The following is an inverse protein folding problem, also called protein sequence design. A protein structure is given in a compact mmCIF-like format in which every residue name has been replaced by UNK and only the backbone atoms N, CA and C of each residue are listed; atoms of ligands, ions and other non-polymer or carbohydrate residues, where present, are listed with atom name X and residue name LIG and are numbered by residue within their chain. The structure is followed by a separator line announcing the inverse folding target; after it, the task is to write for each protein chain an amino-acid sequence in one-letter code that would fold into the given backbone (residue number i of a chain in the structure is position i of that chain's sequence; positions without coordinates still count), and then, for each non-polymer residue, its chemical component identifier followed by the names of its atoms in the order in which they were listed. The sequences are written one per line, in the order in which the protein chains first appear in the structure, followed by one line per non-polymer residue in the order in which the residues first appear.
data_IF_873153909242
#
_entry.id   IF_873153909242
#
_cell.length_a   1.000
_cell.length_b   1.000
_cell.length_c   1.000
_cell.angle_alpha   90.00
_cell.angle_beta   90.00
_cell.angle_gamma   90.00
#
_symmetry.space_group_name_H-M   'P 1'
#
loop_
_entity.id
_entity.type
_entity.pdbx_description
1 polymer ?
#
# COMPACT_ATOMS: atom_id res chain seq x y z
N UNK A 1 -19.86 19.47 25.04
CA UNK A 1 -21.28 19.69 24.21
C UNK A 1 -21.09 18.84 23.06
N UNK A 2 -21.42 17.82 22.79
CA UNK A 2 -21.41 17.55 21.44
C UNK A 2 -21.81 18.43 20.41
N UNK A 3 -21.41 18.78 19.35
CA UNK A 3 -22.31 19.94 18.72
C UNK A 3 -22.64 18.60 17.68
N UNK A 4 -23.86 18.82 17.57
CA UNK A 4 -24.75 17.71 15.64
C UNK A 4 -24.24 18.55 14.89
N UNK A 5 -22.62 17.91 14.68
CA UNK A 5 -21.63 18.41 13.44
C UNK A 5 -22.20 17.44 12.08
N UNK A 6 -22.77 17.96 11.07
CA UNK A 6 -23.04 17.14 10.19
C UNK A 6 -22.31 17.42 8.86
N UNK A 7 -21.28 16.67 8.47
CA UNK A 7 -20.85 16.92 7.33
C UNK A 7 -21.17 15.91 6.08
N UNK A 8 -21.49 16.33 5.05
CA UNK A 8 -21.72 15.72 3.90
C UNK A 8 -22.65 14.39 3.98
N UNK A 9 -23.65 14.71 5.18
CA UNK A 9 -24.68 13.74 5.41
C UNK A 9 -24.37 12.99 6.42
N UNK A 10 -23.54 13.09 6.53
CA UNK A 10 -22.80 12.14 7.84
C UNK A 10 -22.52 13.12 9.53
N UNK A 11 -23.34 12.31 10.65
CA UNK A 11 -23.77 12.93 11.74
C UNK A 11 -21.94 12.61 12.23
N UNK A 12 -21.08 13.50 13.15
CA UNK A 12 -19.93 13.58 13.55
C UNK A 12 -20.12 13.58 15.10
N UNK A 13 -19.01 12.96 15.31
CA UNK A 13 -19.17 13.03 16.68
C UNK A 13 -17.42 13.27 17.45
N UNK A 14 -17.35 13.31 18.34
CA UNK A 14 -15.72 13.44 19.67
C UNK A 14 -14.19 13.81 18.87
N UNK A 15 -14.97 15.04 18.26
CA UNK A 15 -14.13 15.64 16.81
C UNK A 15 -12.56 16.17 17.75
N UNK A 16 -12.77 16.87 18.98
CA UNK A 16 -11.49 17.31 19.50
C UNK A 16 -10.51 16.18 20.18
N UNK A 17 -11.30 15.06 19.88
CA UNK A 17 -10.10 14.26 20.40
C UNK A 17 -9.21 13.89 19.47
N UNK A 18 -7.88 13.43 20.31
CA UNK A 18 -7.08 12.64 19.36
C UNK A 18 -7.05 11.86 18.60
N UNK A 19 -6.68 11.75 17.70
CA UNK A 19 -7.21 10.20 16.76
C UNK A 19 -6.37 9.19 16.93
N UNK A 20 -5.23 9.15 17.94
CA UNK A 20 -4.36 8.05 18.14
C UNK A 20 -3.49 8.60 19.28
N UNK A 21 -3.03 7.75 19.70
CA UNK A 21 -1.63 8.27 20.82
C UNK A 21 -0.44 8.67 20.28
N UNK A 22 -0.16 9.58 20.23
CA UNK A 22 1.27 10.23 19.43
C UNK A 22 0.90 10.79 17.97
N UNK A 23 -0.41 11.15 17.52
CA UNK A 23 -0.78 11.31 16.15
C UNK A 23 -0.49 12.94 16.41
N UNK A 24 -0.50 13.39 17.32
CA UNK A 24 -0.36 14.99 16.88
C UNK A 24 -1.80 15.55 16.54
N UNK A 25 -2.95 15.08 16.06
CA UNK A 25 -3.49 15.63 15.33
C UNK A 25 -5.13 14.83 16.20
N UNK A 26 -5.99 15.69 16.09
CA UNK A 26 -7.79 15.72 16.11
C UNK A 26 -8.31 14.51 15.43
N UNK A 27 -9.51 13.99 15.65
CA UNK A 27 -10.22 13.37 14.69
C UNK A 27 -10.71 14.66 13.73
N UNK A 28 -11.07 15.63 13.98
CA UNK A 28 -11.44 16.71 13.57
C UNK A 28 -10.70 16.88 11.97
N UNK A 29 -9.56 16.97 12.30
CA UNK A 29 -7.98 17.58 11.90
C UNK A 29 -8.06 16.19 11.00
N UNK A 30 -8.17 15.03 11.29
CA UNK A 30 -8.12 13.87 10.36
C UNK A 30 -9.11 14.04 9.05
N UNK A 31 -10.26 14.55 9.74
CA UNK A 31 -11.76 14.39 8.51
C UNK A 31 -11.14 15.69 7.70
N UNK A 32 -10.94 16.97 7.77
CA UNK A 32 -10.52 18.12 7.66
C UNK A 32 -9.52 17.79 6.27
N UNK A 33 -8.36 16.50 6.59
CA UNK A 33 -7.58 16.06 5.68
C UNK A 33 -8.12 15.17 4.86
N UNK A 34 -8.93 14.29 5.03
CA UNK A 34 -9.42 13.78 3.59
C UNK A 34 -10.39 14.43 3.34
N UNK A 35 -11.37 15.70 3.23
CA UNK A 35 -12.16 16.53 2.54
C UNK A 35 -10.83 16.89 1.86
N UNK A 36 -9.37 17.34 2.35
CA UNK A 36 -9.03 17.92 1.76
C UNK A 36 -8.29 17.56 0.14
N UNK A 37 -8.09 16.10 0.75
CA UNK A 37 -7.19 15.05 -0.30
C UNK A 37 -7.94 14.23 -1.18
N UNK A 38 -10.03 14.60 -1.32
CA UNK A 38 -10.37 13.88 -1.28
C UNK A 38 -10.59 13.80 -2.76
N UNK A 39 -10.87 14.78 -3.76
CA UNK A 39 -10.67 14.97 -5.19
C UNK A 39 -9.66 14.29 -6.07
N UNK A 40 -8.25 13.55 -4.74
CA UNK A 40 -7.21 13.11 -5.46
C UNK A 40 -7.00 11.23 -4.82
N UNK A 41 -7.89 10.99 -3.63
CA UNK A 41 -7.80 10.10 -2.93
C UNK A 41 -8.97 8.57 -3.29
N UNK A 42 -10.12 9.78 -3.58
CA UNK A 42 -10.98 8.97 -3.89
C UNK A 42 -10.70 7.98 -5.26
N UNK A 43 -10.26 8.21 -6.67
CA UNK A 43 -10.07 7.88 -7.58
C UNK A 43 -9.06 6.76 -7.73
N UNK A 44 -8.01 6.61 -6.67
CA UNK A 44 -7.24 5.85 -6.32
C UNK A 44 -7.73 5.09 -5.58
N UNK A 45 -8.96 4.82 -4.61
CA UNK A 45 -10.26 3.91 -3.68
C UNK A 45 -10.99 3.53 -4.73
N UNK A 46 -11.24 3.85 -6.09
CA UNK A 46 -12.57 3.65 -6.90
C UNK A 46 -12.66 2.57 -7.19
N UNK A 47 -13.47 1.30 -6.98
CA UNK A 47 -14.14 0.43 -7.71
C UNK A 47 -13.30 -0.49 -6.72
N UNK A 48 -12.48 -0.49 -5.75
CA UNK A 48 -11.22 -1.27 -4.83
C UNK A 48 -11.74 -1.87 -3.41
N UNK A 49 -11.92 -3.13 -2.99
CA UNK A 49 -12.68 -3.70 -2.05
C UNK A 49 -11.59 -2.88 -0.92
N UNK A 50 -12.11 -2.30 -0.36
CA UNK A 50 -11.29 -1.01 0.80
C UNK A 50 -11.38 -1.76 2.26
N UNK A 51 -9.93 -2.05 2.45
CA UNK A 51 -9.55 -2.86 3.78
C UNK A 51 -9.54 -1.11 5.10
N UNK A 52 -9.61 -1.08 5.93
CA UNK A 52 -9.40 0.23 6.71
C UNK A 52 -8.71 -0.29 8.05
N UNK A 53 -7.56 0.66 8.82
CA UNK A 53 -6.97 0.03 10.10
C UNK A 53 -7.73 1.34 10.48
N UNK A 54 -8.58 0.82 11.54
CA UNK A 54 -9.15 1.72 12.63
C UNK A 54 -8.15 1.50 14.15
N UNK A 55 -8.70 2.60 14.98
CA UNK A 55 -7.84 2.58 16.25
C UNK A 55 -9.25 3.23 16.98
N UNK A 56 -9.90 2.48 17.67
CA UNK A 56 -10.47 2.62 18.74
C UNK A 56 -10.14 3.30 19.87
N UNK A 57 -10.86 3.74 20.82
CA UNK A 57 -10.53 4.38 22.26
C UNK A 57 -10.37 3.06 23.22
N UNK A 58 -8.76 3.47 23.94
CA UNK A 58 -8.16 2.14 24.59
C UNK A 58 -8.03 0.76 24.14
N UNK A 59 -7.82 0.95 22.86
CA UNK A 59 -7.96 -0.57 22.04
C UNK A 59 -6.52 0.02 21.01
N UNK A 60 -5.75 -1.73 20.34
CA UNK A 60 -4.69 -1.33 19.75
C UNK A 60 -5.34 -1.14 18.51
N UNK A 61 -4.10 -1.09 17.66
CA UNK A 61 -4.74 -0.48 15.95
C UNK A 61 -5.78 -1.91 15.03
N UNK A 62 -6.35 -2.44 14.24
CA UNK A 62 -6.96 -3.82 13.79
C UNK A 62 -7.48 -2.94 12.63
N UNK A 63 -7.52 -4.40 11.21
CA UNK A 63 -7.74 -4.00 10.27
C UNK A 63 -9.12 -4.37 9.84
N UNK A 64 -10.08 -3.80 9.71
CA UNK A 64 -11.25 -4.02 9.59
C UNK A 64 -11.75 -4.07 8.12
N UNK A 65 -11.89 -5.79 7.64
CA UNK A 65 -12.57 -5.98 6.26
C UNK A 65 -13.83 -5.83 5.71
N UNK A 66 -14.43 -6.36 7.05
CA UNK A 66 -15.93 -6.77 6.93
C UNK A 66 -16.47 -5.46 7.35
N UNK A 67 -17.55 -5.05 6.43
CA UNK A 67 -18.40 -4.03 6.79
C UNK A 67 -19.46 -3.99 8.34
N UNK A 68 -19.37 -3.30 9.06
CA UNK A 68 -20.07 -4.04 10.49
C UNK A 68 -21.84 -3.68 9.98
N UNK A 69 -22.57 -4.36 10.91
CA UNK A 69 -23.88 -4.38 11.18
C UNK A 69 -24.69 -3.04 10.41
N UNK A 70 -24.12 -1.75 10.87
CA UNK A 70 -24.94 -0.25 11.48
C UNK A 70 -24.23 0.25 10.01
N UNK A 71 -23.60 -0.30 8.77
CA UNK A 71 -22.89 0.60 7.68
C UNK A 71 -24.70 0.62 7.02
N UNK A 72 -23.88 2.26 7.18
CA UNK A 72 -25.75 3.18 5.98
C UNK A 72 -25.25 2.10 4.86
N UNK A 73 -26.62 2.62 4.54
CA UNK A 73 -27.40 1.55 3.25
C UNK A 73 -26.38 2.19 1.73
N UNK A 74 -26.13 3.69 1.79
CA UNK A 74 -25.65 4.70 0.95
C UNK A 74 -23.98 3.75 0.48
N UNK A 75 -23.80 3.47 1.88
CA UNK A 75 -22.07 2.65 1.83
C UNK A 75 -22.15 1.55 0.32
N UNK A 76 -21.62 1.90 -0.35
CA UNK A 76 -21.82 0.75 -1.66
C UNK A 76 -20.73 -0.23 -1.22
N UNK A 77 -20.98 -1.39 -1.36
CA UNK A 77 -20.20 -2.49 -0.96
C UNK A 77 -20.42 -3.43 -2.01
N UNK A 78 -19.34 -4.87 -1.43
CA UNK A 78 -18.58 -5.72 -2.14
C UNK A 78 -18.76 -6.81 -1.52
N UNK A 79 -19.70 -7.64 -2.10
CA UNK A 79 -19.40 -8.90 -1.64
C UNK A 79 -18.17 -10.15 -2.00
N UNK A 80 -17.21 -10.31 -1.72
CA UNK A 80 -16.15 -11.24 -1.97
C UNK A 80 -15.99 -12.81 -1.34
N UNK A 81 -15.59 -13.65 -1.77
CA UNK A 81 -15.38 -14.69 -1.22
C UNK A 81 -14.18 -15.43 -0.50
N UNK A 82 -13.84 -15.29 0.76
CA UNK A 82 -12.59 -15.20 1.54
C UNK A 82 -12.27 -17.11 1.51
N UNK A 83 -11.28 -17.47 0.83
CA UNK A 83 -10.99 -18.69 0.91
C UNK A 83 -10.71 -19.68 2.26
N UNK A 84 -9.53 -18.45 2.46
CA UNK A 84 -9.18 -18.46 4.52
C UNK A 84 -9.65 -19.19 5.24
N UNK A 85 -11.26 -18.23 5.28
CA UNK A 85 -11.96 -18.21 6.75
C UNK A 85 -13.75 -19.32 5.64
N UNK A 86 -13.70 -19.11 4.56
CA UNK A 86 -14.76 -20.04 4.18
C UNK A 86 -15.95 -19.56 4.38
N UNK A 87 -16.14 -17.99 3.70
CA UNK A 87 -17.32 -16.81 3.92
C UNK A 87 -16.85 -15.88 3.38
N UNK A 88 -18.22 -15.13 3.01
CA UNK A 88 -18.33 -13.94 2.35
C UNK A 88 -17.69 -13.06 3.58
N UNK A 89 -17.13 -12.25 2.52
CA UNK A 89 -16.53 -11.10 3.40
C UNK A 89 -17.17 -9.59 2.37
N UNK A 90 -18.11 -8.83 3.45
CA UNK A 90 -18.64 -7.63 2.49
C UNK A 90 -17.84 -6.16 3.19
N UNK A 91 -17.23 -6.38 1.80
CA UNK A 91 -16.51 -5.02 1.67
C UNK A 91 -17.02 -3.73 1.37
N UNK A 92 -16.55 -2.42 1.67
CA UNK A 92 -16.69 -0.67 1.31
C UNK A 92 -16.07 -0.84 -0.11
N UNK A 93 -16.66 0.46 -0.71
CA UNK A 93 -15.94 0.66 -1.78
C UNK A 93 -16.08 2.20 -1.81
N UNK A 94 -14.48 2.36 -1.66
CA UNK A 94 -14.43 4.06 -1.41
C UNK A 94 -14.92 5.47 -2.67
N UNK A 95 -16.19 4.76 -3.11
CA UNK A 95 -15.97 5.86 -4.30
C UNK A 95 -16.20 7.01 -4.04
N UNK A 96 -17.09 7.30 -2.70
CA UNK A 96 -17.20 9.19 -2.68
C UNK A 96 -16.37 9.55 -1.21
N UNK A 97 -16.42 11.24 -1.21
CA UNK A 97 -16.05 11.48 -0.21
C UNK A 97 -16.88 11.47 0.97
N UNK A 98 -18.19 11.24 0.87
CA UNK A 98 -19.18 10.75 2.66
C UNK A 98 -18.73 9.47 2.36
N UNK A 99 -17.98 8.53 2.19
CA UNK A 99 -17.66 7.57 2.41
C UNK A 99 -16.61 7.10 3.18
N UNK A 100 -15.65 7.98 2.58
CA UNK A 100 -14.75 8.11 3.61
C UNK A 100 -14.42 9.42 4.78
N UNK A 101 -15.37 10.03 5.22
CA UNK A 101 -15.78 10.65 6.11
C UNK A 101 -16.79 9.94 7.01
N UNK A 102 -17.69 8.43 6.59
CA UNK A 102 -17.82 7.95 7.70
C UNK A 102 -17.20 6.76 8.20
N UNK A 103 -16.09 7.01 7.14
CA UNK A 103 -15.04 5.73 7.76
C UNK A 103 -14.14 6.63 9.11
N UNK A 104 -13.54 7.73 8.35
CA UNK A 104 -13.03 8.59 9.29
C UNK A 104 -13.41 9.09 10.76
N UNK A 105 -14.48 9.32 10.82
CA UNK A 105 -15.68 9.79 11.75
C UNK A 105 -15.54 8.18 12.69
N UNK A 106 -15.47 6.95 12.17
CA UNK A 106 -15.60 5.45 12.93
C UNK A 106 -13.90 5.32 13.09
N UNK A 107 -12.62 6.59 13.49
CA UNK A 107 -11.20 6.37 13.70
C UNK A 107 -11.32 5.34 12.41
N UNK A 108 -11.40 5.21 11.29
CA UNK A 108 -10.46 4.66 10.01
C UNK A 108 -9.24 5.54 10.37
N UNK A 109 -7.70 5.02 9.82
CA UNK A 109 -6.75 5.52 10.07
C UNK A 109 -6.03 5.33 8.61
N UNK A 110 -5.85 4.11 8.36
CA UNK A 110 -5.58 3.80 6.93
C UNK A 110 -6.51 3.01 6.29
N UNK A 111 -6.09 3.82 5.05
CA UNK A 111 -6.89 2.79 4.03
C UNK A 111 -6.49 2.11 2.96
N UNK A 112 -6.67 0.44 2.60
CA UNK A 112 -5.68 -0.16 2.14
C UNK A 112 -6.41 -0.76 1.13
N UNK A 113 -6.20 -1.16 -0.36
CA UNK A 113 -6.93 -1.53 -1.27
C UNK A 113 -6.30 -2.62 -2.04
N UNK A 114 -7.38 -3.40 -2.79
CA UNK A 114 -6.96 -4.07 -3.36
C UNK A 114 -6.11 -3.69 -4.54
N UNK A 115 -4.85 -4.47 -5.43
CA UNK A 115 -4.80 -4.29 -6.71
C UNK A 115 -5.73 -4.28 -7.76
N UNK A 116 -6.67 -4.83 -7.71
CA UNK A 116 -7.79 -5.15 -8.90
C UNK A 116 -8.78 -4.22 -8.93
N UNK A 117 -9.52 -3.75 -9.21
CA UNK A 117 -11.06 -3.29 -9.03
C UNK A 117 -12.01 -4.17 -9.77
N UNK A 118 -13.21 -4.00 -8.65
CA UNK A 118 -14.31 -5.27 -8.43
C UNK A 118 -14.06 -6.15 -7.98
N UNK A 119 -13.74 -7.74 -9.12
CA UNK A 119 -13.44 -9.15 -8.27
C UNK A 119 -12.29 -9.07 -9.14
N UNK A 120 -11.68 -10.48 -8.46
CA UNK A 120 -9.84 -10.49 -8.38
C UNK A 120 -9.83 -10.88 -9.30
N UNK A 121 -10.81 -11.54 -10.24
CA UNK A 121 -11.24 -11.96 -12.22
C UNK A 121 -10.61 -11.43 -12.54
N UNK A 122 -10.55 -9.55 -12.33
CA UNK A 122 -10.28 -8.84 -13.23
C UNK A 122 -8.87 -8.31 -13.65
N UNK A 123 -8.31 -9.06 -12.88
CA UNK A 123 -6.29 -8.94 -12.49
C UNK A 123 -6.25 -7.21 -11.69
N UNK A 124 -5.06 -7.79 -11.13
CA UNK A 124 -4.32 -6.41 -10.69
C UNK A 124 -4.45 -4.75 -12.05
N UNK A 125 -4.68 -4.09 -11.81
CA UNK A 125 -4.65 -2.42 -12.73
C UNK A 125 -2.76 -1.98 -12.27
N UNK A 126 -1.88 -2.35 -11.63
CA UNK A 126 -0.69 -1.79 -11.09
C UNK A 126 0.04 -3.40 -10.76
N UNK A 127 1.38 -3.31 -11.30
CA UNK A 127 2.32 -3.93 -10.47
C UNK A 127 3.05 -3.14 -9.50
N UNK A 128 3.34 -3.95 -8.44
CA UNK A 128 3.70 -3.20 -7.33
C UNK A 128 4.97 -4.11 -6.16
N UNK A 129 5.64 -3.14 -6.16
CA UNK A 129 6.78 -3.37 -5.57
C UNK A 129 6.79 -2.08 -4.55
N UNK A 130 6.82 -3.29 -3.24
CA UNK A 130 7.09 -2.61 -1.58
C UNK A 130 9.13 -2.56 -1.15
N UNK A 131 9.54 -1.33 -0.69
CA UNK A 131 10.51 -1.49 -0.35
C UNK A 131 10.48 -1.52 1.19
N UNK A 132 11.32 -2.14 1.92
CA UNK A 132 11.23 -2.68 2.88
C UNK A 132 12.73 -2.01 3.39
N UNK A 133 13.19 -1.64 3.58
CA UNK A 133 14.60 -0.95 4.42
C UNK A 133 14.93 -2.01 5.68
N UNK A 134 15.69 -2.32 6.01
CA UNK A 134 16.49 -3.03 7.46
C UNK A 134 15.71 -1.72 8.87
N UNK A 135 15.41 -2.59 9.90
CA UNK A 135 14.65 -1.74 11.27
C UNK A 135 16.09 -0.29 11.62
N UNK A 136 16.75 -0.84 11.33
CA UNK A 136 18.17 -0.25 12.03
C UNK A 136 18.51 0.51 10.38
N UNK A 137 18.01 1.49 10.14
CA UNK A 137 19.02 2.02 9.01
C UNK A 137 18.38 3.64 8.30
N UNK A 138 19.27 4.30 7.25
CA UNK A 138 18.74 5.25 6.99
C UNK A 138 17.64 5.39 6.13
N UNK A 139 17.04 5.98 5.80
CA UNK A 139 15.45 6.27 4.56
C UNK A 139 16.07 6.32 3.15
N UNK A 140 17.56 6.63 3.14
CA UNK A 140 18.24 6.56 1.79
C UNK A 140 18.44 5.58 1.24
N UNK A 141 18.60 4.26 1.81
CA UNK A 141 18.25 2.91 1.28
C UNK A 141 17.45 2.57 0.23
N UNK A 142 16.25 2.75 1.34
CA UNK A 142 15.01 2.50 0.04
C UNK A 142 15.00 3.19 -0.65
N UNK A 143 15.69 5.11 -0.90
CA UNK A 143 15.90 5.58 -2.01
C UNK A 143 16.81 5.08 -3.14
N UNK A 144 17.77 4.31 -2.52
CA UNK A 144 18.74 3.63 -3.56
C UNK A 144 18.13 2.36 -3.47
N UNK A 145 17.69 1.65 -3.45
CA UNK A 145 16.52 0.67 -3.78
C UNK A 145 15.55 0.83 -4.46
N UNK A 146 14.86 1.93 -4.74
CA UNK A 146 13.98 2.24 -5.44
C UNK A 146 14.99 2.54 -7.38
N UNK A 147 15.61 3.37 -6.88
CA UNK A 147 16.59 3.98 -7.30
C UNK A 147 16.89 2.62 -9.37
N UNK A 148 17.36 1.71 -8.24
CA UNK A 148 17.43 -0.02 -8.53
C UNK A 148 16.09 -0.35 -9.34
N UNK A 149 15.27 0.05 -8.83
CA UNK A 149 13.90 -0.65 -9.40
C UNK A 149 13.68 0.05 -10.67
N UNK A 150 13.61 0.96 -10.43
CA UNK A 150 13.50 1.92 -11.52
C UNK A 150 14.48 1.84 -13.13
N UNK A 151 15.79 1.30 -12.80
CA UNK A 151 16.72 0.94 -13.43
C UNK A 151 16.36 -0.05 -14.24
N UNK A 152 16.17 -1.21 -13.67
CA UNK A 152 15.29 -2.54 -13.89
C UNK A 152 14.02 -2.16 -14.56
N UNK A 153 12.93 -1.25 -14.43
CA UNK A 153 12.08 -1.36 -15.27
C UNK A 153 12.43 -0.71 -16.54
N UNK A 154 13.21 0.38 -16.29
CA UNK A 154 13.53 1.04 -17.66
C UNK A 154 14.35 0.40 -18.94
N UNK A 155 15.14 -0.69 -18.43
CA UNK A 155 16.03 -1.85 -19.31
C UNK A 155 14.63 -2.42 -19.75
N UNK A 156 13.65 -2.81 -19.55
CA UNK A 156 12.04 -3.26 -20.03
C UNK A 156 11.47 -2.07 -20.85
N UNK A 157 11.69 -0.83 -21.20
CA UNK A 157 11.09 -0.12 -21.72
C UNK A 157 9.72 0.39 -20.50
N UNK A 158 9.32 0.09 -19.18
CA UNK A 158 8.79 0.28 -18.49
C UNK A 158 9.08 1.45 -17.72
N UNK A 159 7.98 2.33 -16.95
CA UNK A 159 8.55 3.08 -16.15
C UNK A 159 7.67 3.09 -14.75
N UNK A 160 7.42 3.81 -13.81
CA UNK A 160 6.25 3.68 -12.64
C UNK A 160 6.26 5.02 -11.70
N UNK A 161 5.58 5.25 -10.64
CA UNK A 161 5.61 6.10 -10.40
C UNK A 161 5.87 5.79 -9.12
N UNK A 162 6.34 6.75 -8.14
CA UNK A 162 7.03 6.31 -6.40
C UNK A 162 6.38 7.11 -5.53
N UNK A 163 6.10 6.42 -4.56
CA UNK A 163 5.78 6.90 -3.01
C UNK A 163 6.25 6.67 -2.17
N UNK A 164 6.20 7.22 -0.72
CA UNK A 164 6.11 7.03 0.73
C UNK A 164 5.51 5.97 0.64
N UNK A 165 5.68 5.29 1.58
CA UNK A 165 4.98 4.25 2.34
C UNK A 165 3.72 4.77 3.38
N UNK A 166 4.70 6.13 4.04
CA UNK A 166 4.58 6.57 5.10
C UNK A 166 4.96 6.33 6.50
N UNK A 167 6.33 5.06 6.20
CA UNK A 167 6.66 4.77 7.18
C UNK A 167 8.16 4.63 6.86
N UNK A 168 8.63 2.91 7.28
CA UNK A 168 10.52 3.46 6.51
C UNK A 168 10.61 3.43 5.47
N UNK A 169 10.00 2.48 4.63
CA UNK A 169 10.02 1.98 2.94
C UNK A 169 9.54 3.28 2.19
N UNK A 170 9.41 2.80 0.93
CA UNK A 170 8.68 3.04 -0.95
C UNK A 170 8.36 2.30 -1.30
N UNK A 171 6.90 2.92 -2.21
CA UNK A 171 6.52 1.48 -3.40
C UNK A 171 6.74 2.14 -4.57
N UNK A 172 6.70 1.14 -5.07
CA UNK A 172 6.72 2.01 -6.89
C UNK A 172 5.96 1.32 -7.74
N UNK A 173 5.10 2.12 -8.45
CA UNK A 173 3.53 1.93 -8.99
C UNK A 173 3.93 1.57 -10.18
N UNK A 174 3.37 0.45 -11.40
CA UNK A 174 3.77 0.76 -12.57
C UNK A 174 2.40 0.25 -13.10
N UNK A 175 1.33 1.00 -13.71
CA UNK A 175 0.50 1.03 -14.48
C UNK A 175 0.03 -0.13 -15.46
N UNK A 176 -0.86 -0.92 -15.38
CA UNK A 176 -1.23 -1.98 -16.35
C UNK A 176 -2.02 -2.20 -17.24
N UNK A 177 -1.96 -1.97 -18.36
CA UNK A 177 -3.04 -2.31 -19.50
C UNK A 177 -4.06 -3.46 -19.22
N UNK A 178 -5.78 -3.18 -19.12
CA UNK A 178 -6.66 -4.28 -18.59
C UNK A 178 -6.27 -5.79 -19.49
N UNK A 179 -6.35 -6.90 -18.73
CA UNK A 179 -6.66 -8.16 -19.29
C UNK A 179 -5.61 -8.82 -19.38
N UNK A 180 -4.07 -8.48 -18.37
CA UNK A 180 -3.12 -8.82 -17.69
C UNK A 180 -3.62 -9.84 -16.48
N UNK A 181 -2.84 -11.31 -16.83
CA UNK A 181 -3.35 -12.64 -15.66
C UNK A 181 -2.47 -12.18 -14.31
N UNK A 182 -3.16 -12.00 -13.04
CA UNK A 182 -2.68 -11.87 -12.03
C UNK A 182 -1.45 -12.54 -12.04
N UNK A 183 -1.10 -13.95 -12.72
CA UNK A 183 -0.31 -14.78 -11.95
C UNK A 183 1.01 -13.99 -13.30
N UNK A 184 0.81 -13.68 -14.41
CA UNK A 184 2.10 -12.89 -15.43
C UNK A 184 2.39 -11.57 -14.68
N UNK A 185 1.42 -10.96 -13.65
CA UNK A 185 1.93 -10.29 -13.04
C UNK A 185 3.02 -10.00 -12.16
N UNK A 186 2.39 -11.14 -11.11
CA UNK A 186 3.14 -11.77 -10.08
C UNK A 186 4.67 -12.38 -10.75
N UNK A 187 4.40 -13.02 -11.64
CA UNK A 187 6.14 -13.47 -12.58
C UNK A 187 7.02 -11.74 -12.51
N UNK A 188 6.09 -11.15 -14.17
CA UNK A 188 6.43 -10.01 -13.75
C UNK A 188 7.30 -9.51 -12.58
N UNK A 189 6.64 -8.67 -11.58
CA UNK A 189 6.91 -8.65 -10.87
C UNK A 189 8.60 -9.23 -9.68
N UNK A 190 8.45 -10.31 -9.62
CA UNK A 190 9.62 -11.13 -9.46
C UNK A 190 10.62 -10.80 -10.16
N UNK A 191 10.74 -10.93 -11.46
CA UNK A 191 11.44 -10.71 -12.20
C UNK A 191 12.08 -8.85 -12.08
N UNK A 192 11.61 -8.52 -12.18
CA UNK A 192 12.38 -6.54 -11.85
C UNK A 192 12.44 -6.66 -10.70
N UNK A 193 12.44 -7.07 -9.46
CA UNK A 193 12.81 -7.48 -8.07
C UNK A 193 14.22 -7.87 -8.57
N UNK A 194 14.40 -9.36 -9.52
CA UNK A 194 15.45 -10.21 -9.11
C UNK A 194 16.79 -9.43 -9.69
N UNK A 195 16.19 -8.60 -11.18
CA UNK A 195 17.04 -7.51 -11.82
C UNK A 195 16.96 -6.61 -10.90
N UNK A 196 16.66 -5.67 -10.54
CA UNK A 196 16.89 -4.78 -9.26
C UNK A 196 18.11 -5.62 -8.23
N UNK A 197 17.70 -6.26 -7.77
CA UNK A 197 18.86 -7.01 -7.01
C UNK A 197 20.49 -7.53 -7.56
N UNK A 198 20.54 -7.82 -9.23
CA UNK A 198 21.75 -7.98 -9.86
C UNK A 198 22.04 -6.83 -10.26
N UNK A 199 21.43 -5.59 -10.19
CA UNK A 199 22.55 -4.34 -10.91
C UNK A 199 23.26 -3.84 -9.36
N UNK A 200 22.40 -3.92 -8.16
CA UNK A 200 23.57 -3.77 -6.74
C UNK A 200 22.63 -4.83 -5.99
N UNK A 201 23.76 -6.54 -5.60
CA UNK A 201 23.21 -7.46 -4.84
C UNK A 201 23.86 -6.54 -3.19
N UNK A 202 24.45 -5.71 -2.99
CA UNK A 202 25.11 -4.73 -1.88
C UNK A 202 23.76 -4.32 -0.86
N UNK A 203 22.89 -3.76 -2.16
CA UNK A 203 21.70 -2.55 -1.17
C UNK A 203 20.38 -3.16 -1.23
N UNK A 204 20.16 -4.51 -2.43
CA UNK A 204 18.82 -5.26 -2.61
C UNK A 204 18.80 -6.34 -2.11
N UNK A 205 17.49 -7.14 -1.78
CA UNK A 205 17.91 -8.41 -1.95
C UNK A 205 16.39 -8.48 -2.17
N UNK A 206 16.08 -10.05 -2.56
CA UNK A 206 14.86 -10.77 -2.77
C UNK A 206 14.67 -11.64 -1.63
N UNK A 207 15.70 -11.58 -0.79
CA UNK A 207 15.77 -12.84 0.08
C UNK A 207 14.18 -12.83 1.48
N UNK A 208 12.96 -13.36 0.99
CA UNK A 208 12.23 -13.29 1.99
C UNK A 208 12.27 -13.32 3.63
N UNK A 209 13.11 -14.34 4.09
CA UNK A 209 13.67 -14.30 5.60
C UNK A 209 14.72 -12.94 5.61
N UNK A 210 14.09 -12.43 7.15
CA UNK A 210 14.14 -11.32 7.21
C UNK A 210 15.83 -11.18 7.73
N UNK A 211 16.35 -12.08 8.24
CA UNK A 211 17.37 -12.70 9.46
C UNK A 211 18.46 -13.02 8.62
N UNK A 212 18.22 -13.13 7.08
CA UNK A 212 18.99 -13.46 6.22
C UNK A 212 19.41 -12.33 4.95
N UNK A 213 18.64 -11.13 5.24
CA UNK A 213 18.94 -9.83 4.51
C UNK A 213 19.86 -9.26 4.68
N UNK A 214 20.37 -9.39 5.78
CA UNK A 214 22.38 -8.95 6.07
C UNK A 214 22.49 -7.15 5.60
N UNK A 215 21.20 -7.02 6.61
CA UNK A 215 20.96 -5.40 6.31
C UNK A 215 20.48 -4.71 4.70
N UNK A 216 20.11 -5.32 4.24
CA UNK A 216 19.71 -5.09 2.68
C UNK A 216 18.42 -4.58 2.49
N UNK A 217 17.66 -3.69 1.74
CA UNK A 217 16.46 -3.58 1.40
C UNK A 217 15.50 -4.68 0.96
N UNK A 218 14.49 -5.23 1.85
CA UNK A 218 13.71 -5.36 0.44
C UNK A 218 13.42 -5.87 -0.52
N UNK A 219 13.13 -6.17 -1.63
CA UNK A 219 12.29 -5.60 -2.93
C UNK A 219 11.55 -6.65 -2.60
N UNK A 220 10.19 -6.06 -2.01
CA UNK A 220 8.76 -7.55 -1.76
C UNK A 220 8.21 -7.25 -2.91
N UNK A 221 8.60 -8.56 -3.97
CA UNK A 221 7.47 -8.94 -4.94
C UNK A 221 6.15 -9.27 -4.71
N UNK A 222 5.83 -9.70 -3.16
CA UNK A 222 4.68 -10.42 -2.81
C UNK A 222 4.07 -9.99 -2.50
N UNK A 223 3.13 -8.74 -2.92
CA UNK A 223 2.38 -7.59 -2.76
C UNK A 223 1.17 -8.46 -3.72
N UNK A 224 1.86 -8.94 -5.23
CA UNK A 224 1.24 -9.22 -6.72
C UNK A 224 0.39 -10.45 -6.34
N UNK A 225 -0.69 -10.04 -6.96
CA UNK A 225 -2.20 -11.23 -6.75
C UNK A 225 -2.63 -11.32 -5.75
N UNK A 226 -3.23 -10.33 -5.05
CA UNK A 226 -4.53 -10.40 -4.04
C UNK A 226 -4.13 -9.75 -2.81
N UNK A 227 -3.47 -9.11 -2.26
CA UNK A 227 -2.96 -8.63 -1.07
C UNK A 227 -3.55 -7.24 -1.22
N UNK A 228 -3.46 -6.58 0.03
CA UNK A 228 -3.94 -5.01 0.10
C UNK A 228 -2.33 -3.88 -0.14
N UNK A 229 -2.72 -3.09 -1.02
CA UNK A 229 -1.57 -1.90 -0.31
C UNK A 229 -2.13 -0.41 0.54
N UNK A 230 -1.38 -0.02 0.80
CA UNK A 230 -1.77 1.22 1.70
C UNK A 230 -2.21 2.47 0.13
N UNK A 231 -3.24 2.95 -0.02
CA UNK A 231 -3.45 3.74 -0.82
C UNK A 231 -2.57 5.45 -0.94
N UNK A 232 -2.57 5.58 -1.83
CA UNK A 232 -1.42 7.08 -2.25
C UNK A 232 -2.35 7.70 -0.95
N UNK A 233 -2.13 9.31 -0.24
CA UNK A 233 -3.00 9.96 0.27
C UNK A 233 -3.40 8.99 1.58
N UNK A 234 -3.54 8.09 2.08
CA UNK A 234 -3.92 7.19 2.98
C UNK A 234 -2.79 7.93 4.51
N UNK A 235 -3.19 8.19 5.58
CA UNK A 235 -2.79 8.38 6.84
C UNK A 235 -2.14 7.06 6.97
N UNK A 236 -1.47 7.34 7.75
CA UNK A 236 -0.72 5.95 8.72
C UNK A 236 -0.89 6.10 10.47
N UNK A 237 -1.09 5.17 10.77
CA UNK A 237 -0.79 4.83 12.31
C UNK A 237 0.23 4.55 12.72
N UNK A 238 1.00 5.90 12.79
CA UNK A 238 2.56 6.32 13.27
C UNK A 238 2.63 7.29 13.97
N UNK A 239 3.15 7.70 14.87
CA UNK A 239 3.21 9.12 15.27
C UNK A 239 3.69 10.35 14.35
N UNK A 240 3.05 10.93 14.61
CA UNK A 240 2.81 12.58 13.83
C UNK A 240 2.09 11.91 12.64
N UNK A 241 1.06 11.34 12.59
CA UNK A 241 0.37 11.18 11.38
C UNK A 241 0.74 11.10 9.84
N UNK A 242 1.91 10.17 9.85
CA UNK A 242 2.76 10.63 8.48
C UNK A 242 1.69 9.94 7.31
N UNK A 243 2.11 10.73 6.17
CA UNK A 243 1.14 10.03 4.79
C UNK A 243 1.68 9.13 4.27
N UNK A 244 1.07 8.18 3.14
CA UNK A 244 0.95 7.15 2.26
C UNK A 244 1.51 8.58 1.45
N UNK A 245 2.54 9.37 0.93
CA UNK A 245 2.81 10.70 -0.06
C UNK A 245 3.72 10.61 -1.57
N UNK A 246 2.77 10.90 -2.72
CA UNK A 246 3.16 10.48 -3.86
C UNK A 246 4.75 11.56 -3.71
N UNK A 247 5.86 11.08 -4.76
CA UNK A 247 6.94 11.90 -4.78
C UNK A 247 8.04 12.16 -6.03
N UNK A 248 8.13 13.35 -6.63
CA UNK A 248 8.63 13.13 -8.23
C UNK A 248 10.16 12.49 -7.92
N UNK A 249 10.52 11.57 -9.16
CA UNK A 249 11.54 10.64 -8.79
C UNK A 249 12.91 11.97 -8.87
N UNK A 250 12.60 13.46 -9.23
CA UNK A 250 13.71 13.99 -9.38
C UNK A 250 14.19 14.77 -7.71
N UNK A 251 12.79 14.26 -7.01
CA UNK A 251 12.83 15.11 -5.59
C UNK A 251 13.71 14.46 -4.72
N UNK A 252 13.32 13.07 -4.93
CA UNK A 252 13.43 11.87 -4.09
C UNK A 252 14.72 11.69 -3.38
N UNK A 253 15.65 12.13 -3.40
CA UNK A 253 16.33 12.64 -2.91
C UNK A 253 16.85 13.06 -1.69
N UNK A 254 16.14 13.89 -1.40
CA UNK A 254 15.40 15.09 -0.52
C UNK A 254 15.01 14.70 0.72
N UNK A 255 13.48 13.66 -0.04
CA UNK A 255 12.62 13.10 1.07
C UNK A 255 12.81 12.51 2.06
N UNK A 256 12.20 13.38 2.91
CA UNK A 256 12.04 12.15 4.17
C UNK A 256 10.34 12.11 4.64
N UNK A 257 9.78 10.56 5.16
CA UNK A 257 9.05 10.66 5.46
C UNK A 257 8.18 11.46 6.16
N UNK A 258 8.79 11.79 7.26
CA UNK A 258 8.34 12.96 7.83
C UNK A 258 7.34 14.36 7.77
N UNK A 259 7.76 14.73 6.74
CA UNK A 259 7.71 15.71 5.82
C UNK A 259 6.33 15.71 4.93
N UNK A 260 5.53 14.70 5.21
CA UNK A 260 4.51 14.40 4.47
C UNK A 260 3.26 14.01 5.85
N UNK A 261 2.68 14.42 6.56
CA UNK A 261 1.89 14.67 7.80
C UNK A 261 0.60 15.20 7.26
N UNK A 262 -0.28 14.88 7.77
CA UNK A 262 -1.74 14.85 7.86
C UNK A 262 -1.93 16.67 7.84
N UNK A 263 -0.90 17.27 8.30
CA UNK A 263 -0.93 18.63 8.64
C UNK A 263 0.01 19.68 7.41
N UNK A 264 0.84 18.16 6.62
CA UNK A 264 1.99 19.43 5.83
C UNK A 264 1.33 18.91 4.23
N UNK A 265 0.34 17.71 3.73
CA UNK A 265 0.43 17.35 2.69
C UNK A 265 -0.58 18.02 2.25
N UNK A 266 -1.87 18.73 2.60
CA UNK A 266 -2.40 19.50 1.98
C UNK A 266 -2.08 20.57 1.10
N UNK A 267 -0.76 21.46 1.90
CA UNK A 267 -0.32 22.40 1.44
C UNK A 267 0.66 22.09 0.48
N UNK A 268 1.47 20.90 0.45
CA UNK A 268 2.14 20.41 -0.66
C UNK A 268 1.29 20.08 -1.61
N UNK A 269 0.41 19.55 -1.91
CA UNK A 269 -0.80 19.58 -2.79
C UNK A 269 -1.31 20.83 -3.71
N UNK A 270 -1.43 21.59 -3.31
CA UNK A 270 -1.51 23.18 -3.67
C UNK A 270 -2.05 23.44 -4.93
N UNK A 271 -0.20 23.09 -5.49
CA UNK A 271 0.54 23.65 -6.85
C UNK A 271 0.41 21.90 -8.01
N UNK A 272 -0.35 21.48 -7.34
CA UNK A 272 -0.48 19.77 -8.11
C UNK A 272 -0.63 18.61 -7.43
N UNK A 273 -0.85 17.66 -8.55
CA UNK A 273 -0.97 16.33 -7.93
C UNK A 273 0.13 16.06 -9.07
N UNK A 274 1.53 15.41 -7.96
CA UNK A 274 2.73 15.04 -8.71
C UNK A 274 2.25 13.19 -8.65
N UNK A 275 1.19 12.76 -8.24
CA UNK A 275 0.53 11.04 -8.61
C UNK A 275 0.42 10.78 -10.10
N UNK A 276 -0.47 12.30 -10.25
CA UNK A 276 -1.02 11.80 -11.73
C UNK A 276 -0.09 12.59 -12.81
N UNK A 277 0.82 13.56 -12.27
CA UNK A 277 1.64 14.40 -13.29
C UNK A 277 2.82 13.00 -13.36
N UNK A 278 3.54 12.17 -12.25
CA UNK A 278 4.45 11.55 -12.74
C UNK A 278 3.77 10.01 -13.20
N UNK A 279 2.54 9.10 -12.83
CA UNK A 279 1.95 8.35 -13.51
C UNK A 279 2.02 7.90 -14.98
N UNK A 280 2.74 7.65 -15.51
CA UNK A 280 3.02 6.70 -17.31
C UNK A 280 1.30 6.45 -17.63
N UNK A 281 1.31 6.22 -18.82
CA UNK A 281 0.16 5.41 -19.22
C UNK A 281 0.35 4.01 -18.90
N UNK A 282 -0.47 3.15 -19.19
CA UNK A 282 -0.23 1.95 -18.66
C UNK A 282 0.08 0.70 -19.59
N UNK A 283 1.01 0.08 -19.38
CA UNK A 283 1.53 -0.73 -20.00
C UNK A 283 1.08 -2.26 -20.07
N UNK A 284 1.43 -2.60 -21.32
CA UNK A 284 1.64 -4.17 -21.36
C UNK A 284 2.59 -5.04 -21.20
N UNK A 285 2.56 -5.80 -20.26
CA UNK A 285 4.18 -6.54 -19.93
C UNK A 285 5.09 -6.98 -21.31
N UNK A 286 6.38 -6.94 -21.07
CA UNK A 286 6.85 -7.61 -21.64
C UNK A 286 6.98 -8.96 -21.85
N UNK A 287 6.86 -9.86 -22.75
CA UNK A 287 6.50 -10.88 -22.74
C UNK A 287 8.13 -12.19 -21.73
N UNK A 288 8.94 -11.91 -22.24
CA UNK A 288 10.13 -12.31 -21.91
C UNK A 288 10.65 -11.60 -20.32
N UNK A 289 9.99 -10.70 -19.60
CA UNK A 289 9.93 -10.68 -18.63
C UNK A 289 9.09 -11.24 -17.71
N UNK A 290 7.83 -11.54 -18.27
CA UNK A 290 6.89 -12.46 -18.16
C UNK A 290 7.84 -13.62 -17.52
N UNK A 291 8.23 -14.72 -18.53
CA UNK A 291 8.67 -15.79 -19.25
C UNK A 291 9.80 -16.03 -17.99
N UNK A 292 10.89 -15.16 -17.45
CA UNK A 292 11.79 -14.62 -17.05
C UNK A 292 11.27 -15.24 -15.68
N UNK A 293 10.03 -14.17 -15.11
CA UNK A 293 9.36 -14.49 -14.07
C UNK A 293 8.59 -15.69 -13.35
N UNK A 294 7.99 -16.06 -14.59
CA UNK A 294 8.07 -17.84 -14.04
C UNK A 294 8.65 -18.48 -13.69
N UNK A 295 10.14 -18.43 -14.06
CA UNK A 295 11.00 -19.24 -13.74
C UNK A 295 11.66 -18.99 -12.56
N UNK A 296 11.51 -17.50 -11.84
CA UNK A 296 11.63 -17.51 -10.41
C UNK A 296 10.78 -17.90 -9.30
N UNK A 297 11.17 -18.53 -8.45
CA UNK A 297 9.96 -19.52 -7.05
C UNK A 297 9.82 -18.24 -6.72
N UNK A 298 8.74 -18.24 -6.10
CA UNK A 298 7.52 -17.56 -5.00
C UNK A 298 8.16 -17.50 -4.01
N UNK A 299 8.85 -16.51 -3.20
CA UNK A 299 10.29 -16.19 -2.24
C UNK A 299 9.64 -16.73 -1.06
N UNK A 300 8.24 -16.60 -1.06
CA UNK A 300 7.48 -16.94 0.48
C UNK A 300 6.68 -18.65 0.36
N UNK A 301 6.68 -18.98 -0.94
CA UNK A 301 6.80 -20.54 -0.92
C UNK A 301 8.05 -21.49 -0.64
N UNK A 302 8.97 -20.92 -1.04
CA UNK A 302 10.42 -21.21 -1.00
C UNK A 302 11.17 -21.37 -0.05
N UNK A 303 10.59 -20.00 0.95
CA UNK A 303 11.27 -20.18 1.93
C UNK A 303 10.00 -21.21 3.37
N UNK A 304 9.36 -21.28 2.77
CA UNK A 304 8.59 -22.31 4.02
C UNK A 304 8.84 -24.01 3.29
N UNK A 305 9.33 -24.00 2.47
CA UNK A 305 9.63 -25.62 2.27
C UNK A 305 10.71 -25.95 2.79
N UNK A 306 11.89 -24.84 2.86
CA UNK A 306 13.39 -24.45 3.51
C UNK A 306 13.07 -24.67 4.84
N UNK A 307 12.01 -23.94 5.14
CA UNK A 307 12.03 -24.52 6.79
C UNK A 307 11.47 -25.77 7.79
N UNK A 308 10.58 -25.82 6.11
CA UNK A 308 9.91 -27.99 7.05
C UNK A 308 11.27 -29.01 7.08
N UNK A 309 12.13 -28.39 5.73
CA UNK A 309 13.54 -29.19 5.53
C UNK A 309 14.36 -29.64 6.65
N UNK A 310 14.45 -27.93 7.13
CA UNK A 310 15.29 -27.78 8.50
C UNK A 310 14.70 -28.87 9.82
N UNK A 311 13.33 -27.83 9.82
CA UNK A 311 12.82 -28.58 11.10
C UNK A 311 12.55 -30.47 10.44
N UNK A 312 12.18 -30.76 9.47
CA UNK A 312 12.48 -32.61 9.22
C UNK A 312 13.95 -33.05 9.60
N UNK A 313 15.30 -32.76 9.33
CA UNK A 313 16.61 -32.88 9.92
C UNK A 313 16.59 -32.71 10.77
N UNK A 314 16.22 -31.50 11.87
CA UNK A 314 16.60 -31.35 13.07
C UNK A 314 15.67 -32.51 13.71
N UNK A 315 14.81 -33.19 13.73
CA UNK A 315 14.01 -34.00 14.02
C UNK A 315 14.59 -35.60 13.78
N UNK A 316 15.32 -35.71 12.20
CA UNK A 316 16.40 -36.86 12.34
C UNK A 316 17.59 -36.89 13.04
N UNK A 317 17.99 -35.84 13.38
CA UNK A 317 19.24 -35.95 13.95
C UNK A 317 19.29 -35.46 15.41
N UNK A 318 18.16 -35.76 16.33
CA UNK A 318 18.08 -35.59 17.33
C UNK A 318 17.02 -36.79 17.93
#
# INVERSE_FOLDING_TARGET
MSSDELRHGVKLSSLDQEVFPGAGATKREMLDYLEAVADRMVPELRDRPLSVVRVLRGQGPFMQKNLPKYTPDWVERMPLWADRSRREVIYALGNDLRTLIWFGNQRAIEYHVTLFRGEPTTGPTHLVLDLDPPEEGPFTLAIDAAKLVREALQADGLDGAVKTSGSKGLHVFVPLAPGQSTEDIAAATRAVAARAERIDPARGTTEFVKDRRDGKVFLDSTRSGGGTVVCVYSPRNRPGAPVSFPVRWADLDGVKPSDFTVHTAPALLADGDPWTAEMPEPFVLPADLVEEGHTIPVARVAAMHEGKRRAKAARESG
#
